data_IF_561816764919
#
_entry.id   IF_561816764919
#
_cell.length_a   1.000
_cell.length_b   1.000
_cell.length_c   1.000
_cell.angle_alpha   90.00
_cell.angle_beta   90.00
_cell.angle_gamma   90.00
#
_symmetry.space_group_name_H-M   'P 1'
#
loop_
_entity.id
_entity.type
_entity.pdbx_description
1 polymer ?
#
# COMPACT_ATOMS: atom_id res chain seq x y z
N UNK A 1 -13.92 5.65 16.68
CA UNK A 1 -13.14 6.09 17.47
C UNK A 1 -13.39 7.70 17.80
N UNK A 2 -13.47 7.89 19.07
CA UNK A 2 -13.47 9.45 19.56
C UNK A 2 -12.27 9.55 19.45
N UNK A 3 -11.64 11.18 18.77
CA UNK A 3 -10.29 11.90 18.85
C UNK A 3 -10.93 13.03 19.10
N UNK A 4 -9.51 14.12 19.19
CA UNK A 4 -7.77 13.40 19.38
C UNK A 4 -8.00 12.01 21.16
N UNK A 5 -6.93 11.04 20.54
CA UNK A 5 -6.84 10.15 21.22
C UNK A 5 -5.14 11.00 22.04
N UNK A 6 -4.95 10.97 23.21
CA UNK A 6 -3.64 12.02 23.77
C UNK A 6 -3.45 10.73 24.80
N UNK A 7 -1.72 10.36 24.96
CA UNK A 7 -1.30 9.62 25.76
C UNK A 7 -0.94 8.03 25.34
N UNK A 8 0.20 7.17 25.80
CA UNK A 8 0.28 6.28 25.52
C UNK A 8 -0.32 5.24 26.05
N UNK A 9 -0.81 5.45 27.15
CA UNK A 9 -1.70 4.26 27.50
C UNK A 9 -3.27 4.21 26.79
N UNK A 10 -3.90 5.74 26.73
CA UNK A 10 -5.10 5.83 26.01
C UNK A 10 -4.62 5.51 24.73
N UNK A 11 -4.22 5.59 23.91
CA UNK A 11 -3.73 5.24 22.27
C UNK A 11 -3.27 3.72 22.68
N UNK A 12 -2.94 3.11 23.17
CA UNK A 12 -2.73 1.83 23.39
C UNK A 12 -3.82 0.50 23.50
N UNK A 13 -5.17 1.20 24.57
CA UNK A 13 -6.41 1.04 24.58
C UNK A 13 -6.89 1.38 23.63
N UNK A 14 -7.10 2.15 22.69
CA UNK A 14 -7.62 2.77 21.69
C UNK A 14 -7.22 1.82 19.97
N UNK A 15 -6.32 1.36 20.06
CA UNK A 15 -5.71 0.21 19.26
C UNK A 15 -6.48 -1.03 19.21
N UNK A 16 -6.11 -1.81 20.56
CA UNK A 16 -6.19 -2.46 21.29
C UNK A 16 -7.91 -2.83 20.48
N UNK A 17 -8.80 -1.58 20.55
CA UNK A 17 -10.52 -1.88 20.69
C UNK A 17 -10.34 -2.00 19.32
N UNK A 18 -9.90 -1.35 18.77
CA UNK A 18 -9.96 -1.11 17.42
C UNK A 18 -9.80 -2.35 16.68
N UNK A 19 -8.48 -3.15 16.93
CA UNK A 19 -7.67 -4.20 16.37
C UNK A 19 -9.30 -5.43 16.90
N UNK A 20 -10.04 -5.27 18.02
CA UNK A 20 -10.77 -5.95 18.46
C UNK A 20 -12.31 -6.12 17.34
N UNK A 21 -12.33 -4.99 16.43
CA UNK A 21 -13.67 -5.00 16.14
C UNK A 21 -13.21 -5.47 14.58
N UNK A 22 -11.70 -4.79 13.97
CA UNK A 22 -11.64 -4.49 12.66
C UNK A 22 -9.95 -4.97 13.11
N UNK A 23 -9.50 -6.29 12.72
CA UNK A 23 -8.34 -6.90 12.92
C UNK A 23 -6.96 -6.68 11.43
N UNK A 24 -7.81 -5.80 10.26
CA UNK A 24 -7.47 -5.85 8.91
C UNK A 24 -7.05 -4.07 9.39
N UNK A 25 -7.87 -3.71 9.94
CA UNK A 25 -7.36 -2.04 9.98
C UNK A 25 -6.42 -1.42 9.49
N UNK A 26 -6.00 -0.74 8.31
CA UNK A 26 -4.54 -0.17 8.64
C UNK A 26 -4.10 0.59 10.02
N UNK A 27 -4.99 1.50 10.36
CA UNK A 27 -5.27 2.18 11.16
C UNK A 27 -4.13 1.79 12.35
N UNK A 28 -4.63 0.44 13.15
CA UNK A 28 -4.38 -0.04 14.04
C UNK A 28 -2.67 -0.50 13.87
N UNK A 29 -2.04 -0.70 12.51
CA UNK A 29 -0.75 -0.74 12.52
C UNK A 29 -0.05 0.76 12.64
N UNK A 30 -1.30 1.80 12.48
CA UNK A 30 -0.22 3.08 12.58
C UNK A 30 -0.13 3.37 13.87
N UNK A 31 -0.98 2.99 14.77
CA UNK A 31 -1.34 3.26 15.94
C UNK A 31 -0.21 2.84 16.50
N UNK A 32 -0.12 1.20 16.50
CA UNK A 32 0.98 0.56 17.08
C UNK A 32 2.51 0.80 16.65
N UNK A 33 2.68 1.33 15.52
CA UNK A 33 3.85 2.26 14.85
C UNK A 33 3.97 3.42 15.83
N UNK A 34 3.20 4.50 15.83
CA UNK A 34 3.18 5.40 17.01
C UNK A 34 3.90 5.09 18.55
N UNK A 35 2.93 3.95 19.07
CA UNK A 35 3.43 3.06 20.08
C UNK A 35 5.03 2.89 20.45
N UNK A 36 5.55 2.50 19.33
CA UNK A 36 6.65 1.75 19.31
C UNK A 36 7.82 2.97 19.00
N UNK A 37 7.54 4.16 18.37
CA UNK A 37 7.98 4.92 18.01
C UNK A 37 7.97 6.16 19.45
N UNK A 38 7.62 6.23 20.25
CA UNK A 38 7.14 6.96 20.98
C UNK A 38 7.97 5.94 22.34
N UNK A 39 7.98 4.44 22.43
CA UNK A 39 9.10 3.78 23.08
C UNK A 39 10.34 3.85 22.78
N UNK A 40 10.82 4.16 21.82
CA UNK A 40 11.89 4.36 21.34
C UNK A 40 12.81 5.59 21.45
N UNK A 41 12.17 6.57 21.20
CA UNK A 41 12.42 8.01 21.37
C UNK A 41 12.17 8.47 22.88
N UNK A 42 11.55 7.65 23.78
CA UNK A 42 11.28 7.76 25.35
C UNK A 42 12.57 6.95 26.05
N UNK A 43 13.47 6.06 25.57
CA UNK A 43 14.41 5.41 25.82
C UNK A 43 15.72 6.12 25.41
N UNK A 44 15.56 6.61 24.35
CA UNK A 44 17.16 7.87 23.96
C UNK A 44 17.06 8.78 25.04
N UNK A 45 16.14 9.10 25.87
CA UNK A 45 16.04 10.23 26.68
C UNK A 45 15.93 11.68 27.00
N UNK A 46 16.59 11.82 25.75
CA UNK A 46 16.93 13.13 25.21
C UNK A 46 16.13 14.61 25.51
N UNK A 47 14.55 14.30 25.16
CA UNK A 47 13.48 14.87 25.16
C UNK A 47 12.38 14.74 25.74
N UNK A 48 11.24 15.60 25.88
CA UNK A 48 10.02 14.96 26.87
C UNK A 48 8.76 14.35 25.18
N UNK A 49 8.40 13.35 25.30
CA UNK A 49 7.88 12.31 24.37
C UNK A 49 6.44 12.32 24.55
N UNK A 50 5.52 12.85 23.46
CA UNK A 50 4.17 12.34 23.95
C UNK A 50 3.61 11.69 22.58
N UNK A 51 2.23 10.78 22.46
CA UNK A 51 1.97 9.91 21.57
C UNK A 51 0.25 10.67 21.17
N UNK A 52 0.19 11.12 20.26
CA UNK A 52 -1.57 11.77 20.10
C UNK A 52 -1.52 10.64 18.84
N UNK A 53 -3.09 10.54 18.92
CA UNK A 53 -4.05 10.05 17.64
C UNK A 53 -5.00 10.74 17.01
N UNK A 54 -5.45 11.81 15.93
CA UNK A 54 -5.78 12.47 15.71
C UNK A 54 -6.60 11.96 13.95
N UNK A 55 -8.03 12.05 13.82
CA UNK A 55 -8.31 11.85 12.64
C UNK A 55 -9.22 12.60 11.59
N UNK A 56 -8.97 12.52 10.54
CA UNK A 56 -10.13 13.71 9.75
C UNK A 56 -11.31 12.71 9.48
N UNK A 57 -12.31 13.52 8.18
CA UNK A 57 -13.49 12.90 7.93
C UNK A 57 -13.51 12.47 6.78
N UNK A 58 -14.40 11.36 6.44
CA UNK A 58 -14.22 10.90 5.22
C UNK A 58 -14.77 11.88 3.77
N UNK A 59 -14.79 11.64 2.97
CA UNK A 59 -15.76 12.32 2.11
C UNK A 59 -15.37 13.34 1.59
N UNK A 60 -14.85 14.36 2.37
CA UNK A 60 -14.12 15.81 2.22
C UNK A 60 -12.64 16.33 2.89
N UNK A 61 -11.95 16.62 1.83
CA UNK A 61 -10.57 17.11 2.27
C UNK A 61 -10.50 18.25 3.00
N UNK A 62 -11.59 18.56 2.76
CA UNK A 62 -11.53 20.53 3.19
C UNK A 62 -11.94 20.24 4.56
N UNK A 63 -12.89 19.05 5.24
CA UNK A 63 -13.19 19.18 6.38
C UNK A 63 -12.69 18.46 6.90
N UNK A 64 -11.48 17.45 6.38
CA UNK A 64 -10.79 16.56 7.07
C UNK A 64 -9.94 17.09 7.74
N UNK A 65 -8.80 18.24 6.89
CA UNK A 65 -7.80 19.20 7.22
C UNK A 65 -8.54 20.24 8.43
N UNK A 66 -9.74 20.58 8.39
CA UNK A 66 -10.16 21.61 9.36
C UNK A 66 -9.85 20.31 10.80
N UNK A 67 -10.56 19.65 10.88
CA UNK A 67 -10.85 18.81 11.81
C UNK A 67 -9.78 18.37 12.23
N UNK A 68 -8.55 17.62 11.66
CA UNK A 68 -7.29 17.50 12.04
C UNK A 68 -6.93 18.76 12.84
N UNK A 69 -6.52 19.87 12.20
CA UNK A 69 -6.22 20.94 12.48
C UNK A 69 -6.61 21.03 13.84
N UNK A 70 -7.95 20.89 13.84
CA UNK A 70 -8.93 21.36 15.57
C UNK A 70 -8.30 20.50 16.64
N UNK A 71 -8.28 19.12 16.23
CA UNK A 71 -7.53 18.44 17.01
C UNK A 71 -6.14 18.47 16.99
N UNK A 72 -5.24 18.83 16.74
CA UNK A 72 -4.00 19.23 17.02
C UNK A 72 -3.67 20.55 17.68
N UNK A 73 -4.47 21.35 17.44
CA UNK A 73 -5.07 22.69 18.76
C UNK A 73 -5.21 22.12 19.97
N UNK A 74 -6.25 21.05 19.51
CA UNK A 74 -6.57 20.82 21.32
C UNK A 74 -5.50 19.83 22.00
N UNK A 75 -4.67 18.97 21.02
CA UNK A 75 -3.62 18.36 22.00
C UNK A 75 -2.79 19.10 22.10
N UNK A 76 -1.75 19.78 21.38
CA UNK A 76 -1.23 20.65 21.69
C UNK A 76 -1.56 21.87 23.19
N UNK A 77 -2.43 22.04 23.39
CA UNK A 77 -4.11 22.98 24.53
C UNK A 77 -3.47 22.08 25.68
N UNK A 78 -3.57 20.14 25.67
CA UNK A 78 -3.49 19.47 26.42
C UNK A 78 -1.85 19.33 27.18
N UNK A 79 -1.08 19.43 26.35
CA UNK A 79 0.08 19.46 26.81
C UNK A 79 0.65 20.39 27.35
N UNK A 80 0.19 21.43 27.62
CA UNK A 80 0.28 22.88 28.88
C UNK A 80 2.09 23.07 29.16
N UNK A 81 2.75 22.41 27.69
CA UNK A 81 4.32 22.94 27.46
C UNK A 81 4.65 24.31 27.55
N UNK A 82 5.43 24.74 27.74
CA UNK A 82 6.05 26.23 27.50
C UNK A 82 7.05 26.24 26.34
N UNK A 83 7.33 24.63 25.60
CA UNK A 83 8.16 24.55 25.47
C UNK A 83 7.83 24.72 23.67
N UNK A 84 9.10 24.90 22.42
CA UNK A 84 8.62 24.52 21.56
C UNK A 84 7.89 22.64 21.22
N UNK A 85 6.92 22.68 20.47
CA UNK A 85 6.72 21.29 20.04
C UNK A 85 7.25 21.26 18.58
N UNK A 86 7.29 20.19 18.82
CA UNK A 86 7.54 19.27 17.38
C UNK A 86 7.30 18.14 16.62
N UNK A 87 6.82 17.33 15.54
CA UNK A 87 5.84 16.25 15.45
C UNK A 87 7.17 15.74 14.53
N UNK A 88 6.79 14.14 14.75
CA UNK A 88 6.83 13.08 13.65
C UNK A 88 5.67 12.68 13.68
N UNK A 89 5.66 12.69 12.20
CA UNK A 89 3.46 12.03 12.09
C UNK A 89 4.28 10.91 11.59
N UNK A 90 3.32 9.83 11.63
CA UNK A 90 3.17 8.59 11.21
C UNK A 90 2.08 8.08 10.89
N UNK A 91 1.62 7.83 9.32
CA UNK A 91 0.29 7.34 8.63
C UNK A 91 0.61 6.15 7.57
N UNK A 92 -0.44 5.71 7.43
CA UNK A 92 -0.45 4.27 6.32
C UNK A 92 -0.47 5.04 4.92
N UNK A 93 -0.98 5.73 4.42
CA UNK A 93 -1.32 6.56 3.35
C UNK A 93 -0.62 7.47 2.05
N UNK A 94 -1.32 7.83 1.19
CA UNK A 94 -0.95 9.00 0.23
C UNK A 94 -2.22 10.10 0.54
N UNK A 95 -3.22 9.70 1.00
CA UNK A 95 -4.76 10.21 1.73
C UNK A 95 -4.34 11.62 2.84
N UNK A 96 -3.26 11.11 3.09
CA UNK A 96 -3.08 12.07 4.44
C UNK A 96 -1.63 12.91 3.95
N UNK A 97 -1.69 13.00 2.70
CA UNK A 97 -0.42 13.68 2.55
C UNK A 97 -1.18 15.42 2.42
N UNK A 98 -2.47 15.67 2.30
CA UNK A 98 -3.17 16.95 2.58
C UNK A 98 -2.89 17.44 3.73
N UNK A 99 -2.79 16.52 4.41
CA UNK A 99 -3.21 16.92 6.20
C UNK A 99 -1.95 17.35 6.52
N UNK A 100 -0.55 17.09 5.63
CA UNK A 100 0.96 17.04 6.32
C UNK A 100 1.20 19.19 5.97
N UNK A 101 0.74 20.01 5.23
CA UNK A 101 0.62 21.06 5.51
C UNK A 101 -0.16 22.01 6.43
N UNK A 102 -1.19 20.96 7.36
CA UNK A 102 -2.28 21.51 7.98
C UNK A 102 -1.26 21.67 9.31
N UNK A 103 -0.69 20.19 9.29
CA UNK A 103 0.31 20.31 10.44
C UNK A 103 1.54 20.92 10.84
N UNK A 104 2.14 21.24 9.66
CA UNK A 104 3.33 21.96 9.65
C UNK A 104 2.90 23.82 9.35
N UNK A 105 1.68 23.98 9.53
CA UNK A 105 1.20 25.72 10.01
C UNK A 105 1.25 25.54 11.50
N UNK A 106 1.06 24.51 12.19
CA UNK A 106 1.06 24.21 13.99
C UNK A 106 2.33 24.22 14.56
N UNK A 107 2.98 23.80 13.56
CA UNK A 107 4.20 22.68 14.53
C UNK A 107 5.61 22.56 13.35
N UNK A 108 6.45 22.62 13.95
CA UNK A 108 7.83 22.19 12.74
C UNK A 108 7.43 20.13 12.77
N UNK A 109 7.54 19.93 11.42
CA UNK A 109 8.10 18.60 11.61
C UNK A 109 8.96 17.66 11.25
N UNK A 110 9.61 16.91 12.26
CA UNK A 110 10.79 16.24 12.22
C UNK A 110 11.05 15.33 11.33
N UNK A 111 10.22 14.15 11.09
CA UNK A 111 9.74 13.49 9.92
C UNK A 111 8.11 13.11 9.73
N UNK A 112 8.17 11.88 8.43
CA UNK A 112 7.10 12.06 8.30
C UNK A 112 7.29 10.29 7.70
N UNK A 113 6.89 9.12 8.71
CA UNK A 113 6.69 8.17 8.55
C UNK A 113 5.44 7.44 7.84
N UNK A 114 6.15 6.47 6.61
CA UNK A 114 4.74 5.78 6.12
C UNK A 114 4.59 4.25 6.84
N UNK A 115 3.62 3.87 6.98
CA UNK A 115 3.81 2.10 7.68
C UNK A 115 2.82 1.66 6.40
N UNK A 116 3.74 0.82 6.01
CA UNK A 116 3.21 0.11 4.65
C UNK A 116 2.73 -1.41 5.15
N UNK A 117 1.28 -1.93 5.31
CA UNK A 117 1.22 -2.90 5.42
C UNK A 117 1.08 -3.86 4.68
N UNK A 118 1.79 -5.41 4.78
CA UNK A 118 1.93 -6.11 3.59
C UNK A 118 0.70 -7.23 3.90
N UNK A 119 -0.41 -6.34 3.03
CA UNK A 119 -1.29 -7.45 2.85
C UNK A 119 -1.22 -8.16 2.38
N UNK A 120 -0.69 -9.87 2.75
CA UNK A 120 -0.54 -11.25 1.79
C UNK A 120 -1.53 -11.55 0.96
N UNK A 121 -2.71 -10.59 1.10
CA UNK A 121 -3.95 -10.94 0.18
C UNK A 121 -3.52 -10.54 -1.41
N UNK A 122 -2.53 -9.39 -1.60
CA UNK A 122 -2.31 -9.23 -3.32
C UNK A 122 -1.54 -10.86 -4.03
N UNK A 123 -0.91 -11.48 -3.68
CA UNK A 123 -0.38 -12.81 -3.76
C UNK A 123 -2.03 -13.54 -4.40
N UNK A 124 -2.66 -13.80 -3.82
CA UNK A 124 -3.91 -14.57 -4.06
C UNK A 124 -4.67 -14.12 -4.53
N UNK A 125 -5.09 -12.74 -4.27
CA UNK A 125 -5.58 -11.90 -5.57
C UNK A 125 -5.05 -11.93 -7.26
N UNK A 126 -3.41 -12.11 -6.95
CA UNK A 126 -3.53 -11.88 -8.03
C UNK A 126 -3.12 -13.47 -8.98
N UNK A 127 -3.22 -14.27 -7.70
CA UNK A 127 -3.39 -16.32 -8.29
C UNK A 127 -4.84 -16.04 -8.67
N UNK A 128 -5.90 -15.46 -8.34
CA UNK A 128 -7.05 -16.05 -8.75
C UNK A 128 -7.49 -15.13 -10.05
N UNK A 129 -6.81 -14.14 -9.66
CA UNK A 129 -7.10 -13.56 -10.90
C UNK A 129 -5.74 -13.48 -12.72
N UNK A 130 -5.04 -14.28 -12.38
CA UNK A 130 -4.06 -15.36 -13.30
C UNK A 130 -4.83 -16.09 -13.63
N UNK A 131 -5.44 -16.96 -12.66
CA UNK A 131 -6.13 -18.23 -13.47
C UNK A 131 -7.87 -17.99 -14.36
N UNK A 132 -7.75 -17.05 -13.96
CA UNK A 132 -9.53 -16.38 -14.17
C UNK A 132 -8.83 -16.13 -15.65
N UNK A 133 -7.86 -14.99 -15.53
CA UNK A 133 -7.38 -14.84 -17.21
C UNK A 133 -6.68 -15.76 -18.28
N UNK A 134 -6.63 -16.59 -17.58
CA UNK A 134 -6.24 -17.97 -18.46
C UNK A 134 -6.91 -18.98 -18.03
N UNK A 135 -8.22 -19.08 -17.78
CA UNK A 135 -9.24 -19.95 -17.97
C UNK A 135 -9.99 -19.26 -18.95
N UNK A 136 -10.12 -18.10 -19.25
CA UNK A 136 -11.20 -17.37 -20.53
C UNK A 136 -10.96 -17.73 -21.71
N UNK A 137 -11.62 -18.23 -22.64
CA UNK A 137 -11.94 -18.92 -23.24
C UNK A 137 -11.12 -17.69 -24.77
N UNK A 138 -11.90 -16.41 -24.69
CA UNK A 138 -11.45 -15.48 -25.11
C UNK A 138 -9.77 -15.00 -25.02
N UNK A 139 -9.46 -14.69 -24.04
CA UNK A 139 -7.80 -14.48 -23.67
C UNK A 139 -6.88 -16.00 -24.31
N UNK A 140 -7.49 -17.15 -24.01
CA UNK A 140 -7.09 -18.25 -24.71
C UNK A 140 -6.43 -18.29 -25.96
N UNK A 141 -7.64 -17.68 -26.92
CA UNK A 141 -7.57 -17.67 -28.79
C UNK A 141 -6.79 -16.35 -28.81
N UNK A 142 -7.02 -15.42 -28.47
CA UNK A 142 -6.20 -14.04 -28.98
C UNK A 142 -4.83 -13.65 -28.36
N UNK A 143 -4.56 -14.28 -26.58
CA UNK A 143 -2.97 -14.09 -26.43
C UNK A 143 -2.08 -15.61 -26.50
N UNK A 144 -3.09 -16.97 -25.90
CA UNK A 144 -2.14 -17.67 -25.70
C UNK A 144 -1.79 -18.30 -26.77
N UNK A 145 -2.50 -18.43 -27.57
CA UNK A 145 -2.67 -19.11 -28.68
C UNK A 145 -1.50 -18.32 -30.28
N UNK A 146 -1.20 -16.94 -29.89
CA UNK A 146 -0.32 -16.77 -30.69
C UNK A 146 1.04 -16.75 -30.41
N UNK A 147 1.00 -16.60 -28.65
CA UNK A 147 2.47 -16.55 -28.03
C UNK A 147 2.72 -17.80 -28.17
N UNK A 148 1.95 -18.87 -27.85
CA UNK A 148 2.79 -20.59 -28.06
C UNK A 148 2.85 -20.64 -29.52
N UNK A 149 2.41 -20.00 -30.41
CA UNK A 149 2.99 -20.79 -31.89
C UNK A 149 4.49 -19.81 -31.85
N UNK A 150 4.58 -18.28 -31.09
CA UNK A 150 5.78 -17.55 -31.33
C UNK A 150 7.13 -18.56 -30.80
N UNK A 151 6.41 -19.10 -29.46
CA UNK A 151 7.11 -19.80 -28.82
C UNK A 151 7.69 -21.51 -29.34
N UNK A 152 7.03 -21.65 -30.39
CA UNK A 152 7.21 -23.01 -31.13
C UNK A 152 8.59 -22.68 -32.50
N UNK A 153 8.19 -21.16 -32.63
CA UNK A 153 8.72 -20.98 -34.04
C UNK A 153 10.48 -21.36 -33.92
N UNK A 154 11.20 -20.62 -32.63
CA UNK A 154 12.42 -20.97 -32.44
C UNK A 154 12.96 -22.05 -32.30
N UNK A 155 12.36 -22.73 -31.52
CA UNK A 155 13.02 -24.25 -31.92
C UNK A 155 12.73 -25.16 -33.40
N UNK A 156 11.64 -25.01 -33.58
CA UNK A 156 11.71 -25.43 -34.90
C UNK A 156 12.63 -25.04 -36.57
N UNK A 157 13.00 -23.88 -35.89
CA UNK A 157 13.60 -23.13 -36.82
C UNK A 157 15.58 -23.77 -37.04
N UNK A 158 15.38 -23.75 -35.72
CA UNK A 158 16.91 -24.58 -34.97
C UNK A 158 16.84 -26.20 -35.31
N UNK A 159 15.70 -26.98 -35.42
CA UNK A 159 16.00 -27.96 -35.80
C UNK A 159 15.59 -28.28 -37.02
N UNK A 160 15.12 -27.33 -37.90
CA UNK A 160 14.90 -27.30 -39.37
C UNK A 160 16.73 -26.62 -39.60
N UNK A 161 17.60 -26.12 -39.07
CA UNK A 161 18.94 -26.03 -39.56
C UNK A 161 19.65 -27.31 -39.22
N UNK A 162 19.60 -28.50 -38.17
CA UNK A 162 20.17 -28.82 -38.08
C UNK A 162 19.75 -30.20 -38.95
N UNK A 163 18.67 -30.25 -39.61
CA UNK A 163 18.45 -31.29 -40.91
C UNK A 163 18.19 -31.05 -42.42
N UNK A 164 18.84 -29.56 -42.32
CA UNK A 164 19.00 -28.64 -43.94
C UNK A 164 17.60 -28.55 -44.64
N UNK A 165 16.82 -28.62 -43.39
CA UNK A 165 15.37 -28.25 -44.21
C UNK A 165 15.29 -26.65 -44.57
N UNK A 166 14.89 -26.70 -46.12
CA UNK A 166 14.93 -25.23 -45.88
C UNK A 166 13.54 -24.25 -45.59
N UNK A 167 14.02 -23.14 -45.14
CA UNK A 167 13.02 -22.30 -44.08
C UNK A 167 11.83 -22.34 -44.49
N UNK A 168 11.90 -22.03 -45.82
CA UNK A 168 10.40 -22.35 -46.59
C UNK A 168 9.43 -23.08 -46.27
N UNK A 169 9.36 -24.09 -45.79
CA UNK A 169 8.74 -25.48 -45.48
C UNK A 169 8.41 -25.37 -44.45
N UNK A 170 9.59 -25.04 -43.63
CA UNK A 170 8.51 -24.42 -41.77
C UNK A 170 8.16 -23.62 -41.48
N UNK A 171 8.02 -22.25 -42.85
CA UNK A 171 7.28 -21.26 -42.54
C UNK A 171 5.63 -21.90 -43.24
N UNK A 172 5.98 -22.61 -44.04
CA UNK A 172 4.55 -23.14 -45.11
C UNK A 172 3.68 -24.44 -43.70
N UNK A 173 4.46 -25.04 -42.91
CA UNK A 173 3.82 -26.00 -42.16
C UNK A 173 2.95 -24.94 -40.97
N UNK A 174 3.83 -24.19 -40.32
CA UNK A 174 3.10 -23.12 -39.47
C UNK A 174 2.08 -22.61 -40.35
N UNK A 175 1.96 -21.82 -41.20
CA UNK A 175 1.06 -21.25 -41.97
C UNK A 175 -0.26 -22.36 -42.73
N UNK A 176 0.22 -23.52 -42.51
CA UNK A 176 -1.14 -24.58 -43.12
C UNK A 176 -1.97 -24.85 -41.46
N UNK A 177 -1.14 -24.85 -40.38
CA UNK A 177 -1.29 -24.80 -38.76
C UNK A 177 -2.22 -24.03 -39.03
N UNK A 178 -1.96 -22.55 -38.83
CA UNK A 178 -2.85 -21.67 -38.44
C UNK A 178 -3.79 -21.57 -39.42
N UNK A 179 -3.82 -21.69 -40.77
CA UNK A 179 -5.18 -21.78 -41.49
C UNK A 179 -6.04 -22.81 -40.86
N UNK A 180 -5.80 -23.73 -40.26
CA UNK A 180 -6.26 -24.99 -40.11
C UNK A 180 -7.45 -24.70 -38.49
N UNK A 181 -6.48 -24.05 -37.60
CA UNK A 181 -7.39 -22.95 -36.59
C UNK A 181 -8.04 -21.93 -36.69
N UNK A 182 -8.04 -21.46 -37.51
CA UNK A 182 -8.57 -20.12 -38.39
C UNK A 182 -10.37 -20.28 -38.70
#
# INVERSE_FOLDING_TARGET
LSTPVVGAESVREAAVALATVDPEDSDVNVMFQGLSTYEALREEGTEEVEVAVVTGVEGNDVRANRKVGEEIDTTLASLQTGEEVRAIIITDGAQDESVVPVIRSRMPIDGVRRVVVRQAQNLESMYYTMKQVLADPETRGTILVPLGILLLIYPMVVIAGIFDVAGAVVLGLISALVGLYS
#
